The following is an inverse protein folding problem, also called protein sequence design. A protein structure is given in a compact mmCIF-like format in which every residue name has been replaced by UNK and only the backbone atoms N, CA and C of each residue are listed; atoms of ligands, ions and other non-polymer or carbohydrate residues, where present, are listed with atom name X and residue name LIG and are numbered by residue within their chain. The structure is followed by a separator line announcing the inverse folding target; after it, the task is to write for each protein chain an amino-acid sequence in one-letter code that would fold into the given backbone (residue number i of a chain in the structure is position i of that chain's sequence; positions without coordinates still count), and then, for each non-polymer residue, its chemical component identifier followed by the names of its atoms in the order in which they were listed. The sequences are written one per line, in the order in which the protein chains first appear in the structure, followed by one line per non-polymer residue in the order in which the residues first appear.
data_IF_394967259718
#
_entry.id   IF_394967259718
#
_cell.length_a   1.000
_cell.length_b   1.000
_cell.length_c   1.000
_cell.angle_alpha   90.00
_cell.angle_beta   90.00
_cell.angle_gamma   90.00
#
_symmetry.space_group_name_H-M   'P 1'
#
loop_
_entity.id
_entity.type
_entity.pdbx_description
1 polymer ?
#
# COMPACT_ATOMS: atom_id res chain seq x y z
N UNK A 1 -21.16 -5.18 -19.44
CA UNK A 1 -21.38 -3.57 -19.67
C UNK A 1 -19.47 -3.77 -19.45
N UNK A 2 -18.70 -3.33 -20.62
CA UNK A 2 -17.20 -3.18 -20.86
C UNK A 2 -17.25 -1.47 -20.22
N UNK A 3 -17.07 -1.47 -18.62
CA UNK A 3 -16.82 -0.31 -18.15
C UNK A 3 -15.42 -0.04 -18.29
N UNK A 4 -15.38 1.31 -19.22
CA UNK A 4 -14.25 1.81 -19.98
C UNK A 4 -13.02 2.58 -18.39
N UNK A 5 -11.55 2.40 -18.31
CA UNK A 5 -10.59 3.03 -17.78
C UNK A 5 -11.74 4.40 -18.20
N UNK A 6 -11.25 5.60 -17.04
CA UNK A 6 -11.26 6.61 -16.98
C UNK A 6 -10.03 7.10 -16.77
N UNK A 7 -9.56 8.04 -17.84
CA UNK A 7 -8.26 8.27 -17.60
C UNK A 7 -8.13 10.08 -16.28
N UNK A 8 -9.47 10.31 -16.69
CA UNK A 8 -9.36 11.47 -15.86
C UNK A 8 -9.65 10.80 -14.23
N UNK A 9 -9.87 10.49 -13.99
CA UNK A 9 -10.47 9.82 -12.47
C UNK A 9 -9.32 8.55 -12.11
N UNK A 10 -8.67 8.53 -12.84
CA UNK A 10 -6.80 7.84 -12.87
C UNK A 10 -5.94 9.26 -12.29
N UNK A 11 -6.13 10.34 -13.07
CA UNK A 11 -5.24 11.40 -12.60
C UNK A 11 -5.97 12.40 -11.66
N UNK A 12 -6.84 12.12 -10.85
CA UNK A 12 -7.54 12.75 -10.04
C UNK A 12 -6.84 11.71 -8.95
N UNK A 13 -6.89 10.77 -8.87
CA UNK A 13 -6.60 9.31 -7.56
C UNK A 13 -4.87 9.88 -7.70
N UNK A 14 -4.22 10.66 -8.81
CA UNK A 14 -2.58 10.60 -8.47
C UNK A 14 -1.97 12.11 -8.07
N UNK A 15 -2.77 12.89 -8.29
CA UNK A 15 -3.03 14.04 -7.81
C UNK A 15 -3.80 14.55 -6.20
N UNK A 16 -4.31 13.52 -6.14
CA UNK A 16 -4.86 13.78 -4.53
C UNK A 16 -3.99 12.59 -3.17
N UNK A 17 -3.23 11.95 -4.32
CA UNK A 17 -2.15 11.25 -3.29
C UNK A 17 -0.56 11.83 -2.90
N UNK A 18 -0.60 12.62 -4.15
CA UNK A 18 0.37 13.70 -3.97
C UNK A 18 0.86 14.21 -2.75
N UNK A 19 -0.15 14.71 -1.69
CA UNK A 19 0.15 15.17 -0.24
C UNK A 19 0.90 14.44 0.68
N UNK A 20 0.25 12.80 -0.02
CA UNK A 20 0.89 11.43 1.03
C UNK A 20 2.18 11.28 0.90
N UNK A 21 2.97 11.87 -0.41
CA UNK A 21 4.53 11.80 -0.95
C UNK A 21 5.46 12.73 0.57
N UNK A 22 5.31 13.65 0.65
CA UNK A 22 5.59 14.44 1.80
C UNK A 22 5.74 13.39 3.01
N UNK A 23 4.79 13.41 3.51
CA UNK A 23 5.06 12.13 4.49
C UNK A 23 5.91 10.57 4.62
N UNK A 24 5.76 9.98 2.93
CA UNK A 24 6.53 8.43 2.57
C UNK A 24 7.82 8.98 2.45
N UNK A 25 8.09 10.06 1.86
CA UNK A 25 9.41 10.50 1.55
C UNK A 25 10.45 10.15 3.00
N UNK A 26 10.35 11.04 3.60
CA UNK A 26 11.04 11.47 4.87
C UNK A 26 10.58 10.25 5.83
N UNK A 27 9.20 8.91 5.53
CA UNK A 27 9.77 8.01 6.66
C UNK A 27 10.25 6.45 5.75
N UNK A 28 10.67 6.94 4.41
CA UNK A 28 11.35 5.85 3.74
C UNK A 28 12.71 5.71 4.31
N UNK A 29 13.11 7.31 4.17
CA UNK A 29 14.47 7.83 4.37
C UNK A 29 15.10 7.39 6.10
N UNK A 30 14.08 7.64 6.86
CA UNK A 30 14.13 6.92 8.48
C UNK A 30 13.95 5.92 8.49
N UNK A 31 13.41 4.62 7.98
CA UNK A 31 13.53 3.12 8.10
C UNK A 31 14.86 2.69 7.07
N UNK A 32 15.15 3.11 6.27
CA UNK A 32 16.49 3.07 5.36
C UNK A 32 17.65 3.22 6.73
N UNK A 33 17.99 4.55 7.07
CA UNK A 33 18.78 4.56 8.27
C UNK A 33 18.62 3.73 9.20
N UNK A 34 17.60 3.29 9.81
CA UNK A 34 16.90 2.46 10.74
C UNK A 34 17.67 0.89 10.37
N UNK A 35 17.05 0.42 9.18
CA UNK A 35 17.93 -0.66 8.63
C UNK A 35 19.27 -0.86 8.98
N UNK A 36 19.88 0.14 8.43
CA UNK A 36 21.67 0.20 8.85
C UNK A 36 22.11 -0.14 9.87
N UNK A 37 21.19 1.04 10.81
CA UNK A 37 21.81 1.04 11.89
C UNK A 37 21.37 -0.32 12.77
N UNK A 38 20.27 -0.85 12.17
CA UNK A 38 20.36 -2.16 13.19
C UNK A 38 21.02 -3.43 12.50
N UNK A 39 22.04 -3.27 11.68
CA UNK A 39 23.05 -4.10 11.19
C UNK A 39 22.72 -4.58 9.82
N UNK A 40 21.73 -4.25 8.97
CA UNK A 40 21.69 -4.96 7.62
C UNK A 40 22.61 -4.28 6.98
N UNK A 41 23.07 -4.66 6.10
CA UNK A 41 24.13 -4.28 4.59
C UNK A 41 22.87 -3.28 4.00
N UNK A 42 23.47 -2.14 3.47
CA UNK A 42 22.79 -1.26 2.73
C UNK A 42 22.10 -1.65 1.63
N UNK A 43 22.58 -2.76 1.22
CA UNK A 43 22.07 -3.80 0.23
C UNK A 43 20.76 -4.13 0.48
N UNK A 44 20.82 -4.89 1.57
CA UNK A 44 19.61 -5.24 2.28
C UNK A 44 18.44 -4.05 2.72
N UNK A 45 18.62 -3.35 3.38
CA UNK A 45 18.51 -2.08 3.82
C UNK A 45 17.30 -1.61 2.56
N UNK A 46 18.14 -1.22 1.55
CA UNK A 46 17.79 -0.90 0.18
C UNK A 46 17.00 -1.69 -0.04
N UNK A 47 16.69 -3.22 0.03
CA UNK A 47 15.97 -4.32 -1.02
C UNK A 47 14.21 -4.01 0.36
N UNK A 48 14.59 -4.26 1.30
CA UNK A 48 13.88 -4.08 2.55
C UNK A 48 12.52 -2.70 1.87
N UNK A 49 13.40 -1.73 2.01
CA UNK A 49 12.29 -0.49 1.73
C UNK A 49 11.89 -0.33 0.23
N UNK A 50 12.31 -0.94 -0.65
CA UNK A 50 12.00 -1.57 -2.17
C UNK A 50 10.76 -2.51 -2.26
N UNK A 51 10.64 -3.66 -1.31
CA UNK A 51 10.13 -4.69 -1.49
C UNK A 51 8.89 -4.80 -0.09
N UNK A 52 9.00 -4.05 0.49
CA UNK A 52 8.19 -3.71 1.94
C UNK A 52 7.71 -2.08 1.48
N UNK A 53 6.59 -2.61 0.80
CA UNK A 53 5.89 -1.56 0.51
C UNK A 53 5.05 -0.77 1.90
N UNK A 54 4.64 -1.75 2.82
CA UNK A 54 4.39 -1.47 4.40
C UNK A 54 5.05 -0.78 5.28
N UNK A 55 4.73 0.30 5.32
CA UNK A 55 5.27 1.38 6.43
C UNK A 55 5.61 0.68 7.77
N UNK A 56 4.01 0.03 7.89
CA UNK A 56 4.14 -0.70 9.28
C UNK A 56 4.90 -1.87 9.92
N UNK A 57 5.22 -2.67 8.67
CA UNK A 57 6.18 -3.78 8.76
C UNK A 57 7.19 -3.64 8.66
N UNK A 58 8.07 -2.18 8.39
CA UNK A 58 8.79 -1.95 7.93
C UNK A 58 9.66 -1.32 9.36
N UNK A 59 8.71 -0.52 10.17
CA UNK A 59 8.82 0.04 11.57
C UNK A 59 9.52 -1.60 12.52
N UNK A 60 8.38 -2.31 12.37
CA UNK A 60 8.58 -3.76 13.59
C UNK A 60 9.77 -4.77 12.58
N UNK A 61 9.77 -4.25 11.52
CA UNK A 61 11.13 -5.66 11.41
C UNK A 61 12.48 -4.77 11.27
N UNK A 62 12.60 -3.76 11.42
CA UNK A 62 13.33 -2.76 11.79
C UNK A 62 13.99 -2.91 13.50
N UNK A 63 12.92 -2.60 14.46
CA UNK A 63 13.05 -2.78 15.28
C UNK A 63 13.34 -4.53 16.21
N UNK A 64 12.73 -5.32 15.45
CA UNK A 64 12.83 -6.44 15.99
C UNK A 64 14.95 -6.87 15.39
N UNK A 65 14.93 -6.62 14.17
CA UNK A 65 16.52 -6.45 13.94
C UNK A 65 17.74 -6.19 14.78
N UNK A 66 17.00 -4.64 14.98
CA UNK A 66 17.74 -3.99 15.96
C UNK A 66 17.87 -4.86 17.38
N UNK A 67 16.60 -5.98 17.91
CA UNK A 67 16.56 -6.32 18.97
C UNK A 67 17.40 -7.61 18.67
N UNK A 68 18.23 -7.46 17.64
CA UNK A 68 18.65 -9.28 17.51
C UNK A 68 17.56 -10.37 17.30
N UNK A 69 16.22 -9.94 17.40
CA UNK A 69 15.36 -11.27 16.79
C UNK A 69 15.51 -11.59 15.76
N UNK A 70 15.04 -13.63 16.07
CA UNK A 70 15.27 -14.38 15.14
C UNK A 70 14.85 -14.28 13.92
N UNK A 71 15.32 -14.19 12.45
CA UNK A 71 14.37 -14.29 11.22
C UNK A 71 12.75 -14.20 11.33
N UNK A 72 12.95 -15.66 11.41
CA UNK A 72 11.57 -16.69 11.54
C UNK A 72 10.27 -15.36 12.45
N UNK A 73 10.84 -14.79 13.66
CA UNK A 73 9.88 -13.85 14.36
C UNK A 73 9.95 -12.58 13.32
N UNK A 74 10.81 -11.90 12.83
CA UNK A 74 10.67 -10.76 11.72
C UNK A 74 9.92 -11.52 10.90
N UNK A 75 9.77 -12.37 10.44
CA UNK A 75 8.83 -12.66 9.17
C UNK A 75 7.25 -12.61 9.45
N UNK A 76 7.61 -13.73 10.47
CA UNK A 76 5.74 -13.48 11.12
C UNK A 76 5.09 -12.49 11.29
N UNK A 77 6.17 -11.60 12.26
CA UNK A 77 5.76 -9.84 12.58
C UNK A 77 5.28 -9.35 12.07
N UNK A 78 6.12 -8.77 11.01
CA UNK A 78 5.97 -8.72 9.52
C UNK A 78 4.46 -9.00 8.32
N UNK A 79 4.11 -10.47 8.98
CA UNK A 79 2.97 -11.37 7.99
C UNK A 79 1.85 -10.79 9.09
N UNK A 80 1.79 -10.98 9.99
CA UNK A 80 0.80 -10.67 11.29
C UNK A 80 0.69 -9.15 10.80
N UNK A 81 1.58 -8.08 11.14
CA UNK A 81 0.83 -6.43 10.69
C UNK A 81 0.46 -6.78 9.12
N UNK A 82 0.66 -7.31 8.45
CA UNK A 82 0.64 -7.23 7.24
C UNK A 82 -0.85 -7.67 6.98
N UNK A 83 -1.79 -8.45 7.58
CA UNK A 83 -2.74 -9.27 7.65
C UNK A 83 -3.73 -8.31 7.64
N UNK A 84 -3.48 -6.51 7.87
CA UNK A 84 -4.54 -5.67 7.83
C UNK A 84 -4.86 -5.01 6.34
N UNK A 85 -3.82 -5.61 5.32
CA UNK A 85 -4.47 -5.06 4.05
C UNK A 85 -5.29 -6.18 3.73
N UNK A 86 -4.62 -7.26 4.05
CA UNK A 86 -6.29 -8.44 3.70
C UNK A 86 -7.41 -8.17 4.51
N UNK A 87 -7.38 -7.79 5.37
CA UNK A 87 -8.92 -6.85 6.15
C UNK A 87 -9.56 -6.23 5.24
N UNK A 88 -8.74 -4.69 4.82
CA UNK A 88 -9.12 -3.78 4.06
C UNK A 88 -9.64 -4.52 2.42
N UNK A 89 -8.43 -5.66 1.87
CA UNK A 89 -9.12 -6.18 0.74
C UNK A 89 -10.63 -6.71 0.88
N UNK A 90 -10.40 -7.36 2.00
CA UNK A 90 -12.30 -8.14 2.26
C UNK A 90 -13.60 -6.63 2.87
N UNK A 91 -12.79 -5.60 3.14
CA UNK A 91 -14.27 -4.97 3.21
C UNK A 91 -14.34 -3.86 1.77
N UNK A 92 -13.06 -3.86 1.08
CA UNK A 92 -13.03 -3.21 -0.13
C UNK A 92 -13.76 -4.31 -1.05
N UNK A 93 -13.94 -5.67 -0.86
CA UNK A 93 -14.79 -6.66 -1.77
C UNK A 93 -16.06 -6.29 -2.09
N UNK A 94 -16.85 -5.88 -1.36
CA UNK A 94 -18.03 -5.88 -2.05
C UNK A 94 -18.52 -4.64 -3.24
N UNK A 95 -17.72 -3.55 -2.56
CA UNK A 95 -17.87 -2.60 -3.73
C UNK A 95 -16.92 -2.57 -5.16
N UNK A 96 -16.19 -3.83 -5.30
CA UNK A 96 -15.13 -4.00 -6.27
C UNK A 96 -16.09 -5.52 -6.75
N UNK A 97 -16.88 -6.09 -6.27
CA UNK A 97 -17.35 -7.13 -6.56
C UNK A 97 -18.53 -6.97 -7.94
N UNK A 98 -18.25 -6.05 -8.69
CA UNK A 98 -18.96 -5.99 -10.35
C UNK A 98 -18.04 -5.86 -11.25
N UNK A 99 -16.83 -5.44 -10.77
CA UNK A 99 -15.50 -5.54 -11.62
C UNK A 99 -15.24 -6.84 -12.20
N UNK A 100 -14.54 -7.15 -13.40
CA UNK A 100 -13.92 -8.53 -13.98
C UNK A 100 -12.55 -8.74 -13.00
N UNK A 101 -12.23 -10.04 -12.89
CA UNK A 101 -11.47 -10.51 -11.97
C UNK A 101 -9.92 -10.25 -12.08
N UNK A 102 -9.39 -9.29 -13.25
CA UNK A 102 -8.34 -9.01 -13.24
C UNK A 102 -7.89 -7.66 -13.30
N UNK A 103 -9.40 -7.03 -13.25
CA UNK A 103 -9.71 -5.47 -12.32
C UNK A 103 -8.99 -5.25 -10.82
N UNK A 104 -10.09 -6.45 -9.90
CA UNK A 104 -9.78 -6.84 -8.81
C UNK A 104 -8.65 -7.51 -8.66
N UNK A 105 -7.63 -8.24 -9.25
CA UNK A 105 -6.38 -8.48 -8.53
C UNK A 105 -5.48 -7.61 -9.35
N UNK A 106 -5.58 -6.27 -9.91
CA UNK A 106 -4.77 -5.33 -10.09
C UNK A 106 -4.75 -4.34 -9.45
N UNK A 107 -6.54 -4.33 -8.51
CA UNK A 107 -6.61 -3.20 -7.27
C UNK A 107 -6.35 -3.81 -6.09
N UNK A 108 -5.96 -4.90 -6.28
CA UNK A 108 -5.48 -5.81 -4.94
C UNK A 108 -3.61 -5.73 -4.87
N UNK A 109 -3.42 -5.82 -5.58
CA UNK A 109 -1.62 -5.52 -6.09
C UNK A 109 -1.45 -4.08 -5.25
N UNK A 110 -2.26 -3.18 -5.82
CA UNK A 110 -1.89 -1.29 -5.48
C UNK A 110 -2.75 -1.25 -4.01
N UNK A 111 -2.76 -2.43 -3.46
CA UNK A 111 -3.55 -1.72 -2.24
C UNK A 111 -2.90 -1.71 -1.12
N UNK A 112 -2.55 -0.47 -0.64
CA UNK A 112 -2.28 0.33 -0.06
C UNK A 112 -3.05 0.52 1.32
N UNK A 113 -2.43 1.37 2.58
CA UNK A 113 -2.79 1.91 3.55
C UNK A 113 -3.81 3.35 3.09
N UNK A 114 -2.86 4.30 2.85
CA UNK A 114 -3.11 4.80 2.05
C UNK A 114 -4.00 5.47 0.71
N UNK A 115 -3.70 4.27 0.16
CA UNK A 115 -5.29 4.15 -1.04
C UNK A 115 -6.30 3.59 -0.97
N UNK A 116 -6.00 2.80 0.61
CA UNK A 116 -7.35 2.33 1.03
C UNK A 116 -8.42 3.58 1.72
N UNK A 117 -7.50 4.32 2.41
CA UNK A 117 -7.99 5.94 3.71
C UNK A 117 -9.04 6.77 2.32
N UNK A 118 -7.84 6.60 1.39
CA UNK A 118 -8.39 7.68 0.33
C UNK A 118 -9.27 7.61 -0.71
N UNK A 119 -9.43 6.43 -1.01
CA UNK A 119 -10.77 5.27 -1.50
C UNK A 119 -11.97 5.13 -1.02
N UNK A 120 -11.66 4.90 0.22
CA UNK A 120 -13.25 4.34 1.09
C UNK A 120 -13.78 5.30 0.98
N UNK A 121 -13.34 6.92 1.25
CA UNK A 121 -13.97 7.95 1.30
C UNK A 121 -15.14 7.73 0.13
N UNK A 122 -14.41 8.34 -1.35
CA UNK A 122 -15.22 8.31 -2.69
C UNK A 122 -15.72 7.21 -2.89
N UNK A 123 -15.66 6.35 -2.72
CA UNK A 123 -16.85 4.97 -3.24
C UNK A 123 -17.81 5.15 -2.13
N UNK A 124 -18.19 6.38 -0.90
CA UNK A 124 -19.19 6.33 0.02
C UNK A 124 -20.16 7.39 -0.85
N UNK A 125 -19.31 8.33 -1.69
CA UNK A 125 -20.06 9.52 -2.40
C UNK A 125 -20.00 9.25 -3.75
N UNK A 126 -19.98 8.24 -4.46
CA UNK A 126 -19.95 7.91 -6.22
C UNK A 126 -20.21 6.48 -6.08
N UNK A 127 -21.19 6.30 -7.02
CA UNK A 127 -21.79 5.10 -7.02
C UNK A 127 -20.68 4.74 -8.52
N UNK A 128 -20.29 5.60 -8.75
CA UNK A 128 -19.23 4.90 -10.35
C UNK A 128 -18.69 3.99 -10.36
N UNK A 129 -18.27 3.03 -10.15
CA UNK A 129 -17.88 1.76 -9.62
C UNK A 129 -16.61 1.70 -10.69
N UNK A 130 -17.01 2.27 -11.76
CA UNK A 130 -15.25 2.20 -12.99
C UNK A 130 -14.34 3.31 -12.69
N UNK A 131 -15.43 5.08 -12.60
CA UNK A 131 -14.27 5.70 -12.49
C UNK A 131 -13.78 5.39 -11.29
N UNK A 132 -14.29 5.49 -9.91
CA UNK A 132 -13.78 4.89 -8.87
C UNK A 132 -12.75 3.90 -8.99
N UNK A 133 -12.53 2.69 -9.81
CA UNK A 133 -11.40 1.80 -9.93
C UNK A 133 -10.17 2.30 -10.73
N UNK A 134 -10.82 3.52 -11.53
CA UNK A 134 -10.12 3.75 -11.91
C UNK A 134 -8.48 4.88 -11.37
N UNK A 135 -9.62 5.88 -10.04
CA UNK A 135 -9.20 6.03 -9.28
C UNK A 135 -8.39 5.63 -8.48
N UNK A 136 -8.80 4.38 -7.97
CA UNK A 136 -7.97 3.82 -6.92
C UNK A 136 -6.50 3.41 -7.48
N UNK A 137 -6.35 2.99 -8.69
CA UNK A 137 -5.47 2.55 -9.78
C UNK A 137 -4.49 3.41 -9.71
N UNK A 138 -4.91 5.12 -9.80
CA UNK A 138 -3.92 6.17 -9.77
C UNK A 138 -3.33 6.74 -8.79
N UNK A 139 -4.41 6.47 -7.55
CA UNK A 139 -3.88 6.89 -5.98
C UNK A 139 -2.60 5.50 -5.78
N UNK A 140 -2.73 4.34 -5.93
CA UNK A 140 -2.25 3.57 -5.50
C UNK A 140 -0.71 3.24 -6.40
N UNK A 141 -1.12 3.93 -7.62
CA UNK A 141 0.27 3.73 -8.85
C UNK A 141 1.38 5.01 -8.38
N UNK A 142 0.69 6.28 -7.60
CA UNK A 142 1.39 6.99 -7.06
C UNK A 142 2.40 7.07 -5.79
N UNK A 143 1.97 6.06 -5.11
CA UNK A 143 2.19 5.44 -3.52
C UNK A 143 3.37 4.60 -3.81
#
# INVERSE_FOLDING_TARGET
MRKSFSPAAFFEGCRDSLPMLIGIIPFGIVCGIGAVAAGASPVASLAMSMIMFSGAAQIVATQLLASGAPFAVILLSCLVVSLRLLMYSAAMAPYLRTLDHRWRSLLAFVLTDQAFAGTLQRFRDSDDVGANASYFLGSGAML
#
